data_IF_381393712977
#
_entry.id   IF_381393712977
#
_cell.length_a   1.000
_cell.length_b   1.000
_cell.length_c   1.000
_cell.angle_alpha   90.00
_cell.angle_beta   90.00
_cell.angle_gamma   90.00
#
_symmetry.space_group_name_H-M   'P 1'
#
loop_
_entity.id
_entity.type
_entity.pdbx_description
1 polymer ?
#
# COMPACT_ATOMS: atom_id res chain seq x y z
N UNK A 1 23.96 -27.63 -13.60
CA UNK A 1 23.09 -27.58 -12.64
C UNK A 1 22.82 -26.57 -11.75
N UNK A 2 21.68 -25.90 -11.66
CA UNK A 2 21.53 -24.38 -11.25
C UNK A 2 21.20 -24.79 -9.66
N UNK A 3 21.85 -23.88 -8.94
CA UNK A 3 21.89 -24.38 -7.57
C UNK A 3 20.42 -24.19 -6.98
N UNK A 4 19.69 -25.58 -6.29
CA UNK A 4 18.38 -25.05 -5.85
C UNK A 4 18.43 -24.40 -4.63
N UNK A 5 16.87 -23.13 -4.42
CA UNK A 5 16.87 -23.01 -3.61
C UNK A 5 16.84 -23.84 -1.77
N UNK A 6 17.25 -22.60 -1.10
CA UNK A 6 17.31 -23.82 0.33
C UNK A 6 15.32 -23.19 0.72
N UNK A 7 15.27 -24.49 2.01
CA UNK A 7 13.57 -23.15 2.20
C UNK A 7 13.14 -22.60 2.81
N UNK A 8 14.40 -21.93 3.24
CA UNK A 8 14.17 -20.77 3.81
C UNK A 8 14.44 -19.70 2.95
N UNK A 9 15.16 -20.09 1.93
CA UNK A 9 15.31 -19.12 0.32
C UNK A 9 13.76 -18.84 -0.20
N UNK A 10 13.09 -20.30 -0.22
CA UNK A 10 11.77 -20.40 -1.06
C UNK A 10 11.00 -19.13 0.51
N UNK A 11 10.95 -19.68 1.83
CA UNK A 11 9.94 -19.30 2.55
C UNK A 11 9.90 -17.66 2.38
N UNK A 12 11.32 -16.84 2.35
CA UNK A 12 11.44 -15.51 2.34
C UNK A 12 10.69 -14.89 0.63
N UNK A 13 11.30 -15.61 -0.18
CA UNK A 13 10.32 -15.20 -1.28
C UNK A 13 9.28 -15.39 -1.86
N UNK A 14 8.33 -16.43 -0.90
CA UNK A 14 6.73 -17.03 -0.92
C UNK A 14 6.55 -15.78 -0.15
N UNK A 15 7.10 -14.99 1.17
CA UNK A 15 6.41 -13.98 1.84
C UNK A 15 6.55 -12.42 0.88
N UNK A 16 7.67 -12.39 0.04
CA UNK A 16 7.47 -11.03 -0.62
C UNK A 16 6.51 -11.18 -2.06
N UNK A 17 6.11 -12.34 -2.35
CA UNK A 17 5.12 -12.98 -3.24
C UNK A 17 3.64 -12.20 -2.42
N UNK A 18 3.19 -12.93 -1.35
CA UNK A 18 1.89 -12.81 -0.25
C UNK A 18 2.23 -11.16 -0.14
N UNK A 19 2.95 -10.36 0.00
CA UNK A 19 2.93 -8.49 0.17
C UNK A 19 2.43 -8.21 -1.21
N UNK A 20 3.12 -8.50 -2.49
CA UNK A 20 2.88 -8.09 -3.67
C UNK A 20 0.91 -8.32 -3.96
N UNK A 21 0.65 -9.04 -3.46
CA UNK A 21 -1.07 -10.00 -3.57
C UNK A 21 -1.58 -9.20 -2.77
N UNK A 22 -1.39 -8.71 -1.54
CA UNK A 22 -1.69 -7.35 -0.24
C UNK A 22 -1.72 -5.92 -0.82
N UNK A 23 -0.72 -5.79 -1.71
CA UNK A 23 -1.25 -4.37 -2.56
C UNK A 23 -2.19 -4.22 -3.82
N UNK A 24 -2.61 -5.66 -4.75
CA UNK A 24 -3.44 -5.42 -4.84
C UNK A 24 -5.02 -5.81 -4.11
N UNK A 25 -5.02 -6.56 -3.27
CA UNK A 25 -5.80 -7.23 -2.36
C UNK A 25 -5.74 -6.72 -1.17
N UNK A 26 -5.52 -5.30 -0.17
CA UNK A 26 -5.21 -5.25 0.75
C UNK A 26 -6.72 -6.25 1.96
N UNK A 27 -5.63 -6.81 2.48
CA UNK A 27 -6.79 -7.15 3.75
C UNK A 27 -7.36 -6.16 4.60
N UNK A 28 -8.82 -5.87 4.92
CA UNK A 28 -9.48 -4.99 5.63
C UNK A 28 -9.64 -5.15 7.40
N UNK A 29 -8.91 -4.65 8.20
CA UNK A 29 -9.77 -4.18 9.54
C UNK A 29 -9.57 -3.03 10.29
N UNK A 30 -9.40 -2.94 11.32
CA UNK A 30 -9.68 -2.02 12.30
C UNK A 30 -8.24 -1.16 12.62
N UNK A 31 -7.37 -2.02 12.19
CA UNK A 31 -5.76 -1.42 12.86
C UNK A 31 -5.88 -1.97 14.27
N UNK A 32 -6.57 -3.46 14.92
CA UNK A 32 -6.39 -3.91 16.07
C UNK A 32 -5.26 -4.61 16.02
N UNK A 33 -5.21 -5.35 17.33
CA UNK A 33 -3.59 -6.38 17.15
C UNK A 33 -4.42 -7.76 16.32
N UNK A 34 -5.81 -7.94 16.16
CA UNK A 34 -6.60 -9.31 14.94
C UNK A 34 -5.95 -8.72 13.46
N UNK A 35 -6.02 -7.67 13.03
CA UNK A 35 -5.83 -7.02 11.83
C UNK A 35 -4.19 -7.37 11.63
N UNK A 36 -3.48 -6.69 12.74
CA UNK A 36 -2.07 -6.90 12.83
C UNK A 36 -1.35 -8.41 13.06
N UNK A 37 -2.02 -9.50 12.93
CA UNK A 37 -2.34 -11.28 13.26
C UNK A 37 -2.63 -11.44 12.05
N UNK A 38 -3.63 -11.33 11.18
CA UNK A 38 -3.89 -11.24 10.09
C UNK A 38 -3.39 -11.12 8.69
N UNK A 39 -2.52 -9.67 8.84
CA UNK A 39 -1.51 -9.18 8.06
C UNK A 39 -0.10 -10.53 8.42
N UNK A 40 0.44 -10.44 9.37
CA UNK A 40 1.13 -11.32 9.46
C UNK A 40 1.15 -13.31 9.36
N UNK A 41 -0.01 -13.03 9.64
CA UNK A 41 -0.85 -14.86 9.13
C UNK A 41 -0.79 -14.80 7.13
N UNK A 42 -1.19 -13.91 6.72
CA UNK A 42 -0.86 -13.90 5.36
C UNK A 42 0.54 -13.58 4.67
N UNK A 43 0.94 -12.78 5.41
CA UNK A 43 2.68 -12.78 4.48
C UNK A 43 3.24 -14.33 4.88
N UNK A 44 3.04 -14.64 6.02
CA UNK A 44 3.73 -16.01 6.81
C UNK A 44 2.97 -17.01 6.37
N UNK A 45 1.83 -17.34 5.68
CA UNK A 45 0.96 -18.21 5.22
C UNK A 45 1.51 -19.50 4.94
N UNK A 46 3.10 -18.74 4.19
CA UNK A 46 3.72 -20.73 3.85
C UNK A 46 5.20 -20.97 4.64
N UNK A 47 4.91 -20.36 5.97
CA UNK A 47 5.63 -20.17 7.10
C UNK A 47 4.27 -20.61 8.41
N UNK A 48 3.68 -21.88 8.62
CA UNK A 48 2.51 -22.38 9.37
C UNK A 48 2.93 -22.49 10.78
N UNK A 49 4.11 -22.17 10.92
CA UNK A 49 4.61 -22.80 12.87
C UNK A 49 4.41 -21.18 13.22
N UNK A 50 4.82 -20.12 12.66
CA UNK A 50 5.07 -18.39 12.71
C UNK A 50 3.63 -17.95 12.62
N UNK A 51 3.27 -18.02 11.01
CA UNK A 51 1.95 -17.25 10.79
C UNK A 51 0.94 -17.05 11.57
N UNK A 52 0.88 -15.45 11.57
CA UNK A 52 -0.05 -14.79 12.68
C UNK A 52 -0.22 -15.00 14.17
N UNK A 53 0.91 -15.89 14.91
CA UNK A 53 1.24 -16.25 15.98
C UNK A 53 2.11 -15.47 16.57
N UNK A 54 1.86 -14.33 18.27
CA UNK A 54 2.55 -13.93 18.53
C UNK A 54 3.86 -14.57 19.06
N UNK A 55 4.68 -14.52 19.53
CA UNK A 55 5.78 -14.83 20.13
C UNK A 55 5.45 -15.28 21.64
N UNK A 56 6.08 -15.97 22.20
CA UNK A 56 5.93 -16.19 23.91
C UNK A 56 6.75 -15.07 24.35
N UNK A 57 6.40 -14.78 25.73
CA UNK A 57 7.04 -14.38 26.44
C UNK A 57 8.32 -14.52 26.99
N UNK A 58 9.49 -13.59 27.06
CA UNK A 58 10.64 -13.91 27.22
C UNK A 58 10.32 -13.55 28.84
N UNK A 59 10.86 -14.52 29.56
CA UNK A 59 11.20 -14.25 31.08
C UNK A 59 12.48 -13.52 30.97
N UNK A 60 12.17 -12.43 31.61
CA UNK A 60 13.74 -11.56 31.76
C UNK A 60 14.20 -12.02 33.50
N UNK A 61 15.32 -12.35 33.81
CA UNK A 61 15.85 -12.43 35.12
C UNK A 61 16.43 -11.24 35.84
N UNK A 62 16.36 -10.38 36.55
CA UNK A 62 16.81 -9.18 37.66
C UNK A 62 16.37 -7.95 36.26
N UNK A 63 18.02 -7.10 36.05
CA UNK A 63 17.85 -6.33 35.18
C UNK A 63 18.16 -6.58 33.51
N UNK A 64 18.23 -7.89 33.00
CA UNK A 64 18.43 -8.16 32.03
C UNK A 64 17.49 -7.00 30.78
N UNK A 65 17.92 -7.52 29.25
CA UNK A 65 17.18 -6.68 28.41
C UNK A 65 16.74 -7.66 27.16
N UNK A 66 15.73 -7.87 26.47
CA UNK A 66 15.65 -8.95 25.87
C UNK A 66 16.11 -8.29 24.70
N UNK A 67 17.15 -8.89 23.72
CA UNK A 67 18.20 -8.11 23.01
C UNK A 67 17.98 -8.64 21.73
N UNK A 68 18.39 -8.43 20.66
CA UNK A 68 18.56 -8.78 19.22
C UNK A 68 20.31 -8.34 19.05
N UNK A 69 20.49 -9.21 18.23
CA UNK A 69 22.35 -8.61 17.40
C UNK A 69 22.12 -8.35 16.36
N UNK A 70 22.16 -7.05 15.63
CA UNK A 70 21.95 -6.91 13.67
C UNK A 70 23.35 -6.34 13.36
N UNK A 71 23.84 -7.13 12.17
CA UNK A 71 25.31 -6.95 11.82
C UNK A 71 24.74 -6.06 10.73
N UNK A 72 25.70 -4.76 10.21
CA UNK A 72 25.53 -3.95 9.43
C UNK A 72 27.08 -4.37 8.47
N UNK A 73 27.02 -4.60 7.22
CA UNK A 73 27.75 -4.64 6.42
C UNK A 73 28.91 -3.19 6.35
N UNK A 74 30.29 -3.52 7.07
CA UNK A 74 31.03 -2.11 6.64
C UNK A 74 30.87 -1.39 8.20
N UNK A 75 30.05 -1.64 9.02
CA UNK A 75 29.64 -0.83 10.06
C UNK A 75 29.68 -1.51 11.66
N UNK A 76 29.44 -3.09 11.76
CA UNK A 76 29.85 -3.67 12.68
C UNK A 76 28.32 -3.94 13.37
N UNK A 77 28.51 -4.47 14.33
CA UNK A 77 27.13 -5.06 14.89
C UNK A 77 26.17 -4.19 15.63
N UNK A 78 25.07 -4.50 16.04
CA UNK A 78 24.43 -3.06 16.88
C UNK A 78 23.60 -4.29 17.76
N UNK A 79 23.41 -3.50 19.11
CA UNK A 79 22.32 -4.52 19.67
C UNK A 79 20.95 -3.64 20.21
N UNK A 80 19.70 -4.19 19.57
CA UNK A 80 18.78 -3.93 19.89
C UNK A 80 18.03 -4.35 20.92
N UNK A 81 17.41 -3.76 21.55
CA UNK A 81 16.49 -4.27 23.11
C UNK A 81 15.14 -4.10 22.80
N UNK A 82 14.02 -4.94 23.07
CA UNK A 82 12.83 -5.02 22.45
C UNK A 82 11.76 -5.25 23.96
N UNK A 83 10.29 -5.19 23.86
CA UNK A 83 9.73 -5.53 25.07
C UNK A 83 9.83 -7.07 25.53
N UNK A 84 9.73 -7.61 26.72
CA UNK A 84 9.55 -8.92 26.90
C UNK A 84 8.26 -9.43 26.11
N UNK A 85 7.46 -9.04 25.55
CA UNK A 85 6.21 -9.54 25.12
C UNK A 85 5.44 -10.31 26.15
N UNK A 86 5.52 -9.54 27.64
CA UNK A 86 4.53 -9.66 28.56
C UNK A 86 3.13 -9.29 28.67
N UNK A 87 2.39 -9.79 29.49
CA UNK A 87 1.04 -9.14 29.46
C UNK A 87 0.96 -7.42 29.26
N UNK A 88 1.80 -7.13 30.36
CA UNK A 88 2.38 -5.01 29.99
C UNK A 88 2.57 -5.20 28.11
N UNK A 89 2.95 -5.45 27.81
CA UNK A 89 3.82 -5.35 26.58
C UNK A 89 2.72 -5.70 25.34
N UNK A 90 2.09 -6.65 25.51
CA UNK A 90 0.92 -6.55 25.18
C UNK A 90 -0.65 -5.94 25.10
N UNK A 91 -1.02 -5.08 26.44
CA UNK A 91 -1.75 -4.02 26.16
C UNK A 91 -1.49 -2.46 26.07
N UNK A 92 0.18 -2.76 26.17
CA UNK A 92 0.73 -0.94 25.61
C UNK A 92 0.69 -1.54 23.96
N UNK A 93 0.20 -2.53 23.04
CA UNK A 93 0.34 -2.47 21.73
C UNK A 93 -0.86 -2.39 21.04
N UNK A 94 -2.07 -2.33 22.33
CA UNK A 94 -3.63 -2.96 22.26
C UNK A 94 -3.68 -1.14 22.86
N UNK A 95 -3.15 -0.64 23.41
CA UNK A 95 -3.18 0.79 23.81
C UNK A 95 -3.08 1.83 22.51
N UNK A 96 -2.05 1.60 21.87
CA UNK A 96 -1.13 2.29 20.75
C UNK A 96 -2.23 1.87 19.48
N UNK A 97 -3.07 0.92 19.42
CA UNK A 97 -3.81 0.45 18.28
C UNK A 97 -5.08 0.80 18.52
N UNK A 98 -5.37 1.05 19.81
CA UNK A 98 -6.56 1.49 20.55
C UNK A 98 -6.85 3.35 19.93
N UNK A 99 -5.88 3.55 19.77
CA UNK A 99 -5.57 5.38 19.84
C UNK A 99 -5.36 5.99 18.74
N UNK A 100 -5.13 4.76 17.66
CA UNK A 100 -5.63 5.01 16.14
C UNK A 100 -6.99 5.31 15.75
N UNK A 101 -7.58 6.89 15.33
CA UNK A 101 -7.77 7.46 15.05
C UNK A 101 -8.49 7.98 13.33
N UNK A 102 -8.99 6.96 12.54
CA UNK A 102 -8.59 7.61 11.05
C UNK A 102 -8.99 8.71 10.99
N UNK A 103 -10.66 9.46 11.32
CA UNK A 103 -10.64 10.57 10.83
C UNK A 103 -9.84 11.65 11.34
N UNK A 104 -9.34 11.58 12.66
CA UNK A 104 -8.37 12.64 13.57
C UNK A 104 -7.49 12.45 12.15
N UNK A 105 -6.51 11.34 11.78
CA UNK A 105 -5.28 11.26 10.91
C UNK A 105 -5.36 11.74 9.42
N UNK A 106 -7.00 11.95 9.14
CA UNK A 106 -7.49 12.35 8.00
C UNK A 106 -6.98 13.97 7.71
N UNK A 107 -7.07 14.92 8.97
CA UNK A 107 -7.26 16.04 9.18
C UNK A 107 -5.79 16.75 8.82
N UNK A 108 -4.55 15.47 9.11
CA UNK A 108 -3.36 15.94 9.41
C UNK A 108 -2.70 16.53 8.51
N UNK A 109 -2.01 17.55 8.43
CA UNK A 109 -0.90 17.83 7.39
C UNK A 109 0.72 16.44 7.31
N UNK A 110 1.16 16.61 5.94
CA UNK A 110 1.80 15.54 5.67
C UNK A 110 3.09 15.22 7.31
N UNK A 111 3.51 16.32 8.03
CA UNK A 111 4.57 16.55 8.63
C UNK A 111 3.92 15.72 10.19
N UNK A 112 2.50 16.01 10.25
CA UNK A 112 2.27 15.50 11.48
C UNK A 112 1.74 14.04 11.36
N UNK A 113 1.07 14.40 10.10
CA UNK A 113 0.96 12.61 9.65
C UNK A 113 2.31 12.16 9.96
N UNK A 114 3.05 11.91 9.06
CA UNK A 114 4.34 11.46 9.12
C UNK A 114 4.83 11.19 11.00
N UNK A 115 4.81 11.85 11.59
CA UNK A 115 4.51 11.98 12.95
C UNK A 115 4.06 10.89 13.64
N UNK A 116 2.67 10.94 13.31
CA UNK A 116 1.84 9.89 14.24
C UNK A 116 2.06 8.19 13.48
N UNK A 117 2.37 8.40 12.08
CA UNK A 117 2.74 7.19 11.97
C UNK A 117 4.32 6.62 12.18
N UNK A 118 5.44 7.54 12.64
CA UNK A 118 6.50 6.84 12.98
C UNK A 118 6.26 6.45 14.65
N UNK A 119 5.56 7.20 15.19
CA UNK A 119 4.96 6.90 16.68
C UNK A 119 4.12 5.59 16.89
N UNK A 120 2.94 5.82 15.55
CA UNK A 120 3.09 4.19 16.05
C UNK A 120 3.38 2.93 15.59
N UNK A 121 4.67 3.04 14.61
CA UNK A 121 5.58 2.24 14.08
C UNK A 121 6.25 2.05 14.94
N UNK A 122 7.48 2.96 15.79
CA UNK A 122 8.61 2.47 16.82
C UNK A 122 7.70 2.07 18.01
N UNK A 123 6.77 2.07 18.60
CA UNK A 123 5.74 1.44 19.78
C UNK A 123 5.60 -0.10 19.33
N UNK A 124 5.26 -0.32 18.03
CA UNK A 124 4.96 -1.52 17.89
C UNK A 124 5.98 -2.53 17.67
N UNK A 125 7.11 -1.71 16.72
CA UNK A 125 8.04 -2.67 16.37
C UNK A 125 9.10 -3.02 17.89
N UNK A 126 8.76 -1.95 18.67
CA UNK A 126 9.35 -2.48 20.05
C UNK A 126 8.52 -3.73 20.78
N UNK A 127 7.52 -3.43 21.22
CA UNK A 127 6.50 -4.78 21.27
C UNK A 127 6.94 -5.64 20.75
N UNK A 128 7.45 -5.95 18.98
CA UNK A 128 8.12 -6.99 18.16
C UNK A 128 7.53 -8.70 18.54
N UNK A 129 6.03 -8.37 18.48
CA UNK A 129 5.05 -9.01 18.46
C UNK A 129 5.01 -10.63 18.01
N UNK A 130 5.52 -10.65 17.18
CA UNK A 130 6.00 -12.32 16.20
C UNK A 130 7.50 -12.27 16.15
N UNK A 131 6.93 -13.90 16.05
CA UNK A 131 8.82 -14.63 15.80
C UNK A 131 9.45 -14.25 14.95
N UNK A 132 9.06 -13.85 13.49
CA UNK A 132 9.55 -13.50 12.25
C UNK A 132 8.45 -12.37 11.92
N UNK A 133 8.98 -11.48 10.83
CA UNK A 133 8.49 -10.95 10.11
C UNK A 133 7.61 -9.47 10.65
N UNK A 134 8.49 -9.03 11.41
CA UNK A 134 7.75 -7.53 12.30
C UNK A 134 7.94 -6.73 11.54
N UNK A 135 8.83 -6.37 11.21
CA UNK A 135 9.19 -5.14 9.85
C UNK A 135 8.17 -5.20 8.48
N UNK A 136 8.26 -6.20 8.36
CA UNK A 136 7.01 -6.84 6.73
C UNK A 136 5.94 -6.53 7.21
N UNK A 137 5.73 -6.57 8.62
CA UNK A 137 4.31 -6.73 8.73
C UNK A 137 3.82 -5.65 9.20
N UNK A 138 4.83 -4.68 9.72
CA UNK A 138 4.58 -3.17 10.67
C UNK A 138 4.41 -2.22 9.17
N UNK A 139 5.40 -2.54 7.98
CA UNK A 139 5.47 -1.42 6.67
C UNK A 139 4.01 -1.87 5.99
N UNK A 140 3.97 -2.65 5.94
CA UNK A 140 2.01 -2.90 5.13
C UNK A 140 0.87 -2.57 6.17
N UNK A 141 0.85 -2.99 7.33
CA UNK A 141 -0.01 -2.41 8.09
C UNK A 141 0.60 -0.96 8.36
N UNK A 142 1.16 0.18 8.37
CA UNK A 142 1.12 1.61 8.55
C UNK A 142 0.92 1.89 6.47
N UNK A 143 1.05 1.40 5.54
CA UNK A 143 1.09 1.29 4.47
C UNK A 143 -0.93 1.58 3.74
N UNK A 144 -1.47 0.37 4.63
CA UNK A 144 -2.95 0.31 4.58
C UNK A 144 -3.40 1.39 5.38
N UNK A 145 -3.37 1.87 6.48
CA UNK A 145 -3.22 2.86 7.53
C UNK A 145 -3.17 4.07 6.91
N UNK A 146 -2.40 4.27 6.00
CA UNK A 146 -1.99 5.67 5.21
C UNK A 146 -2.95 5.59 4.39
N UNK A 147 -3.26 4.79 3.43
CA UNK A 147 -4.39 4.91 2.11
C UNK A 147 -5.79 5.21 3.39
N UNK A 148 -6.08 4.50 4.24
CA UNK A 148 -7.27 4.84 4.78
C UNK A 148 -7.21 6.32 5.37
N UNK A 149 -5.75 6.82 5.66
CA UNK A 149 -5.84 8.05 5.89
C UNK A 149 -5.91 9.31 4.79
N UNK A 150 -5.49 9.06 3.59
CA UNK A 150 -5.32 9.38 2.38
C UNK A 150 -4.10 9.89 2.26
N UNK A 151 -3.52 9.07 2.50
CA UNK A 151 -1.96 9.47 1.65
C UNK A 151 -1.46 7.89 1.70
N UNK A 152 -0.21 7.99 0.47
CA UNK A 152 0.62 6.64 -0.40
C UNK A 152 1.30 6.74 0.62
N UNK A 153 1.93 5.82 1.61
CA UNK A 153 3.03 5.38 1.94
C UNK A 153 4.01 4.82 1.06
N UNK A 154 5.39 4.86 0.29
CA UNK A 154 6.14 4.17 -0.66
C UNK A 154 7.65 3.49 0.57
N UNK A 155 7.26 2.87 1.02
CA UNK A 155 8.99 2.30 1.86
C UNK A 155 10.02 2.01 0.87
N UNK A 156 9.91 2.34 -0.83
CA UNK A 156 10.78 1.82 -1.71
C UNK A 156 11.50 2.79 -1.69
N UNK A 157 11.04 4.42 -1.50
CA UNK A 157 11.76 5.47 -1.61
C UNK A 157 13.12 5.39 -0.55
N UNK A 158 13.57 4.84 -0.02
CA UNK A 158 13.99 4.51 1.38
C UNK A 158 14.92 3.23 1.01
N UNK A 159 16.06 3.07 1.83
CA UNK A 159 17.06 1.88 1.56
C UNK A 159 16.51 0.84 2.61
N UNK A 160 17.00 -0.49 2.70
CA UNK A 160 16.69 -1.38 3.35
C UNK A 160 17.36 -0.55 5.00
N UNK A 161 18.75 -0.15 4.57
CA UNK A 161 20.36 0.04 5.80
C UNK A 161 19.38 1.31 6.28
N UNK A 162 19.18 2.51 5.90
CA UNK A 162 18.01 3.92 6.40
C UNK A 162 17.08 3.12 7.11
N UNK A 163 16.05 2.47 6.97
CA UNK A 163 14.57 2.22 7.29
C UNK A 163 15.56 1.06 9.16
N UNK A 164 16.47 0.37 8.26
CA UNK A 164 16.76 -0.22 9.63
C UNK A 164 17.36 0.31 11.10
N UNK A 165 18.45 1.12 10.44
CA UNK A 165 18.91 2.29 11.74
C UNK A 165 18.12 3.26 12.00
N UNK A 166 16.71 3.63 11.45
CA UNK A 166 15.88 4.79 12.12
C UNK A 166 15.10 4.19 12.99
N UNK A 167 14.83 2.49 12.76
CA UNK A 167 13.50 2.12 13.47
C UNK A 167 14.57 1.36 14.97
N UNK A 168 15.78 1.19 14.47
CA UNK A 168 16.53 0.39 15.97
C UNK A 168 17.04 1.60 16.52
N UNK A 169 17.39 2.64 16.23
CA UNK A 169 17.27 4.03 16.81
C UNK A 169 16.19 4.21 17.47
N UNK A 170 14.97 4.01 17.12
CA UNK A 170 13.73 4.44 17.73
C UNK A 170 13.59 3.52 19.03
N UNK A 171 13.95 2.35 19.05
CA UNK A 171 13.60 0.68 19.47
C UNK A 171 14.18 1.07 20.75
N UNK A 172 15.92 1.34 20.49
CA UNK A 172 16.52 2.06 21.34
C UNK A 172 16.31 3.16 22.82
N UNK A 173 16.11 3.97 21.43
CA UNK A 173 15.36 5.24 22.60
C UNK A 173 14.40 4.59 23.93
N UNK A 174 13.15 4.15 23.26
CA UNK A 174 12.17 3.54 24.20
C UNK A 174 13.13 2.46 25.03
N UNK A 175 13.98 1.39 24.86
CA UNK A 175 14.57 0.85 25.69
C UNK A 175 15.35 1.64 26.82
N UNK A 176 16.09 2.66 26.33
CA UNK A 176 16.88 3.40 27.04
C UNK A 176 15.82 4.44 28.18
N UNK A 177 14.89 4.84 27.81
CA UNK A 177 13.77 5.20 28.75
C UNK A 177 13.46 4.60 29.79
N UNK A 178 13.25 3.16 29.60
CA UNK A 178 13.07 2.07 30.56
C UNK A 178 13.89 1.30 31.20
N UNK A 179 15.58 1.85 31.17
CA UNK A 179 16.52 1.21 31.22
C UNK A 179 16.55 1.22 32.80
N UNK A 180 16.63 0.50 34.17
CA UNK A 180 16.36 0.56 35.19
C UNK A 180 18.12 0.69 35.88
N UNK A 181 18.99 0.63 35.17
CA UNK A 181 20.68 0.78 35.48
C UNK A 181 21.17 1.86 34.94
N UNK A 182 22.33 2.29 35.39
CA UNK A 182 22.91 3.13 34.64
C UNK A 182 23.79 2.55 33.56
N UNK A 183 24.09 1.07 34.21
CA UNK A 183 25.28 0.43 33.20
C UNK A 183 23.82 0.17 31.39
N UNK A 184 22.64 -0.18 31.80
CA UNK A 184 21.93 -0.53 30.68
C UNK A 184 21.87 1.08 29.71
N UNK A 185 21.76 1.92 31.00
CA UNK A 185 21.49 3.42 29.89
C UNK A 185 22.87 3.75 29.05
N UNK A 186 23.81 3.79 29.89
CA UNK A 186 25.05 3.44 29.02
C UNK A 186 25.22 2.55 27.92
N UNK A 187 25.38 1.09 27.58
CA UNK A 187 25.03 0.64 26.80
C UNK A 187 23.83 0.59 25.57
N UNK A 188 22.68 1.42 25.94
CA UNK A 188 21.97 1.67 24.97
C UNK A 188 22.28 3.13 24.41
N UNK A 189 22.61 3.79 25.47
CA UNK A 189 23.09 5.07 24.45
C UNK A 189 24.87 5.02 23.51
N UNK A 190 25.40 4.57 23.95
CA UNK A 190 26.53 4.05 22.90
C UNK A 190 25.85 3.57 21.52
N UNK A 191 24.95 2.48 21.79
CA UNK A 191 24.09 2.39 20.29
C UNK A 191 23.11 2.86 19.65
N UNK A 192 22.56 4.24 20.22
CA UNK A 192 22.22 4.71 19.56
C UNK A 192 22.55 6.05 19.28
N UNK A 193 24.13 6.05 19.75
CA UNK A 193 25.55 7.20 19.01
C UNK A 193 25.69 6.66 17.93
N UNK A 194 26.37 5.43 18.37
CA UNK A 194 26.71 4.58 17.14
C UNK A 194 25.52 4.51 15.92
N UNK A 195 24.31 4.15 16.09
CA UNK A 195 23.64 4.45 14.90
C UNK A 195 23.35 6.16 14.46
N UNK A 196 23.53 6.99 15.43
CA UNK A 196 23.33 8.54 14.91
C UNK A 196 24.79 8.71 13.85
N UNK A 197 25.58 8.25 14.69
CA UNK A 197 26.63 8.45 13.71
C UNK A 197 26.72 8.11 11.96
N UNK A 198 26.58 6.86 12.01
CA UNK A 198 26.11 6.41 10.40
C UNK A 198 26.12 7.05 9.94
N UNK A 199 26.53 7.60 8.51
CA UNK A 199 26.26 8.20 7.15
C UNK A 199 24.71 7.84 6.67
N UNK A 200 24.30 6.54 6.54
CA UNK A 200 22.81 6.32 6.19
C UNK A 200 21.80 6.86 6.94
N UNK A 201 22.27 7.38 8.47
CA UNK A 201 21.05 7.21 9.11
C UNK A 201 20.40 8.51 8.80
N UNK A 202 19.28 8.28 8.91
CA UNK A 202 17.91 9.34 9.21
C UNK A 202 16.58 9.61 10.06
N UNK A 203 16.34 9.86 10.64
CA UNK A 203 15.14 9.79 11.75
C UNK A 203 13.81 9.13 11.22
N UNK A 204 13.31 8.05 11.81
CA UNK A 204 12.43 7.25 11.09
C UNK A 204 10.72 8.16 10.39
N UNK A 205 10.48 9.43 11.31
CA UNK A 205 9.69 10.14 10.63
C UNK A 205 10.14 10.74 9.52
N UNK A 206 11.50 11.10 9.18
CA UNK A 206 11.98 12.16 7.69
C UNK A 206 11.77 11.15 7.07
N UNK A 207 12.22 9.91 7.11
CA UNK A 207 11.87 8.65 6.31
C UNK A 207 10.79 8.95 5.63
N UNK A 208 9.67 8.50 6.54
CA UNK A 208 8.41 8.53 6.32
C UNK A 208 7.80 9.58 5.93
N UNK A 209 8.21 10.61 6.61
CA UNK A 209 7.93 11.91 5.28
C UNK A 209 8.14 12.49 3.69
N UNK A 210 9.38 11.78 3.79
CA UNK A 210 10.09 11.75 2.22
C UNK A 210 9.55 10.56 1.49
N UNK A 211 8.73 9.55 1.84
CA UNK A 211 7.99 8.34 1.92
C UNK A 211 6.60 8.66 1.30
N UNK A 212 5.93 9.45 1.87
CA UNK A 212 4.37 10.09 1.51
C UNK A 212 4.37 11.26 0.79
N UNK A 213 3.22 10.73 -0.02
CA UNK A 213 2.84 11.43 -1.24
C UNK A 213 0.96 11.48 -0.30
N UNK A 214 0.33 12.47 -1.37
CA UNK A 214 -0.73 12.43 -0.61
C UNK A 214 -1.47 11.59 -2.28
N UNK A 215 -2.44 10.36 -1.55
CA UNK A 215 -3.49 9.30 -2.17
C UNK A 215 -4.36 10.24 -3.08
N UNK A 216 -3.72 10.39 -4.57
CA UNK A 216 -4.49 10.92 -5.26
C UNK A 216 -6.09 10.13 -5.32
N UNK A 217 -6.77 11.28 -5.12
CA UNK A 217 -8.46 10.91 -5.29
C UNK A 217 -8.67 9.96 -6.66
N UNK A 218 -7.65 10.62 -7.84
CA UNK A 218 -7.65 10.19 -8.66
C UNK A 218 -7.74 8.43 -9.39
N UNK A 219 -7.45 7.61 -7.94
CA UNK A 219 -7.63 6.41 -8.71
C UNK A 219 -8.64 5.18 -8.28
N UNK A 220 -9.36 5.91 -7.59
CA UNK A 220 -10.78 5.61 -6.69
C UNK A 220 -11.71 5.86 -7.74
N UNK A 221 -11.85 6.87 -8.54
CA UNK A 221 -12.96 7.38 -9.70
C UNK A 221 -13.28 6.56 -10.67
N UNK A 222 -14.37 5.49 -10.80
CA UNK A 222 -14.35 5.09 -11.76
C UNK A 222 -16.26 5.53 -12.76
N UNK A 223 -15.59 5.60 -14.06
CA UNK A 223 -16.39 5.86 -14.61
C UNK A 223 -16.76 5.05 -15.91
N UNK A 224 -18.23 5.35 -15.79
CA UNK A 224 -18.78 4.27 -16.95
C UNK A 224 -19.32 5.26 -18.23
N UNK A 225 -18.52 4.29 -19.17
CA UNK A 225 -18.55 5.33 -20.31
C UNK A 225 -19.58 4.70 -21.41
N UNK A 226 -20.59 5.56 -21.49
CA UNK A 226 -21.66 4.82 -22.96
C UNK A 226 -21.55 5.86 -24.03
N UNK A 227 -21.54 5.14 -24.92
CA UNK A 227 -22.03 5.68 -26.02
C UNK A 227 -23.46 5.94 -26.62
N UNK A 228 -24.01 6.27 -27.10
CA UNK A 228 -25.77 6.66 -27.64
C UNK A 228 -25.81 7.05 -28.73
N UNK A 229 -26.46 6.38 -29.65
CA UNK A 229 -26.27 6.69 -31.05
C UNK A 229 -27.61 8.05 -31.10
N UNK A 230 -27.05 9.42 -31.56
CA UNK A 230 -27.78 10.64 -31.94
C UNK A 230 -28.56 10.98 -32.91
N UNK A 231 -29.63 10.51 -33.13
CA UNK A 231 -30.53 9.76 -34.22
C UNK A 231 -30.76 11.81 -34.91
N UNK A 232 -31.33 12.34 -33.93
CA UNK A 232 -31.13 14.02 -34.58
C UNK A 232 -30.26 14.51 -35.61
N UNK A 233 -29.33 14.46 -34.37
CA UNK A 233 -27.90 15.40 -35.05
C UNK A 233 -27.58 14.33 -36.46
N UNK A 234 -27.35 13.04 -35.90
CA UNK A 234 -26.95 12.19 -37.33
C UNK A 234 -27.98 12.48 -38.61
N UNK A 235 -29.12 12.40 -38.55
CA UNK A 235 -29.77 12.64 -39.75
C UNK A 235 -29.46 14.61 -40.19
N UNK A 236 -29.00 15.61 -39.34
CA UNK A 236 -28.81 16.47 -39.58
C UNK A 236 -27.69 17.02 -40.53
N UNK A 237 -26.64 16.11 -40.10
CA UNK A 237 -25.25 16.54 -40.85
C UNK A 237 -25.03 15.10 -41.73
N UNK A 238 -26.01 14.23 -42.02
CA UNK A 238 -26.05 12.91 -42.56
C UNK A 238 -24.25 12.38 -42.04
N UNK A 239 -24.48 12.09 -40.93
CA UNK A 239 -23.40 10.92 -40.38
C UNK A 239 -23.48 10.84 -39.23
N UNK A 240 -23.42 9.86 -38.83
CA UNK A 240 -23.78 8.66 -37.63
C UNK A 240 -22.81 9.31 -36.71
N UNK A 241 -23.75 10.11 -35.78
CA UNK A 241 -23.28 10.65 -34.58
C UNK A 241 -23.50 9.32 -32.70
N UNK A 242 -22.68 10.08 -32.07
CA UNK A 242 -23.16 9.29 -30.56
C UNK A 242 -23.04 10.33 -29.79
N UNK A 243 -24.20 10.31 -28.61
CA UNK A 243 -23.98 11.25 -27.96
C UNK A 243 -22.64 10.14 -26.61
N UNK A 244 -21.34 10.97 -25.89
CA UNK A 244 -21.11 10.78 -24.99
C UNK A 244 -21.58 10.58 -23.45
N UNK A 245 -21.92 10.08 -22.75
CA UNK A 245 -22.60 9.34 -21.68
C UNK A 245 -21.58 9.23 -20.46
N UNK A 246 -21.11 9.37 -19.57
CA UNK A 246 -20.60 9.67 -18.57
C UNK A 246 -21.28 8.94 -17.26
N UNK A 247 -21.45 7.79 -16.64
CA UNK A 247 -22.25 7.62 -15.58
C UNK A 247 -24.15 8.23 -15.82
N UNK A 248 -24.03 7.93 -17.22
CA UNK A 248 -25.22 8.24 -17.51
C UNK A 248 -25.93 10.09 -18.06
N UNK A 249 -24.68 10.62 -17.70
CA UNK A 249 -25.19 12.06 -17.60
C UNK A 249 -23.89 12.66 -18.90
N UNK A 250 -24.31 13.50 -20.39
CA UNK A 250 -23.64 13.83 -21.26
C UNK A 250 -22.11 14.60 -20.72
N UNK A 251 -21.50 13.93 -21.14
CA UNK A 251 -19.77 14.25 -20.48
C UNK A 251 -19.48 16.19 -20.74
N UNK A 252 -19.72 16.49 -21.93
CA UNK A 252 -19.96 18.04 -21.68
C UNK A 252 -20.88 18.94 -20.43
N UNK A 253 -21.55 17.96 -20.08
CA UNK A 253 -22.56 18.61 -18.80
C UNK A 253 -21.82 18.25 -17.68
N UNK A 254 -21.11 17.35 -17.68
CA UNK A 254 -20.44 16.22 -16.28
C UNK A 254 -18.64 16.81 -16.38
N UNK A 255 -18.35 17.45 -17.16
CA UNK A 255 -17.54 18.32 -17.04
C UNK A 255 -16.93 19.42 -16.19
N UNK A 256 -18.45 20.33 -16.44
CA UNK A 256 -18.47 21.33 -15.42
C UNK A 256 -18.80 21.05 -13.88
N UNK A 257 -18.65 20.10 -13.27
CA UNK A 257 -19.18 19.79 -12.26
C UNK A 257 -18.09 18.37 -11.69
N UNK A 258 -17.18 17.95 -12.57
CA UNK A 258 -15.94 16.98 -12.17
C UNK A 258 -14.84 17.47 -12.96
N UNK A 259 -13.93 17.67 -11.93
CA UNK A 259 -12.53 18.61 -12.58
C UNK A 259 -11.39 17.33 -12.96
N UNK A 260 -12.03 16.00 -12.43
CA UNK A 260 -10.94 14.68 -12.66
C UNK A 260 -11.19 13.99 -14.44
N UNK A 261 -12.72 14.12 -14.92
CA UNK A 261 -13.46 13.53 -15.91
C UNK A 261 -12.51 14.02 -17.17
N UNK A 262 -11.94 15.28 -16.90
CA UNK A 262 -11.03 15.85 -18.38
C UNK A 262 -9.98 14.83 -18.63
N UNK A 263 -8.61 14.57 -17.32
CA UNK A 263 -8.33 13.83 -17.42
C UNK A 263 -7.96 12.27 -17.89
N UNK A 264 -9.69 11.65 -17.64
CA UNK A 264 -9.98 10.20 -17.53
C UNK A 264 -10.63 10.00 -18.96
N UNK A 265 -10.78 11.20 -19.65
CA UNK A 265 -11.79 11.81 -21.21
C UNK A 265 -10.26 11.23 -22.52
N UNK A 266 -9.28 12.30 -21.62
CA UNK A 266 -7.63 12.31 -22.38
C UNK A 266 -7.01 10.60 -22.44
N UNK A 267 -6.87 10.57 -21.44
CA UNK A 267 -6.29 8.92 -21.52
C UNK A 267 -7.76 7.82 -22.23
N UNK A 268 -9.20 7.77 -22.16
CA UNK A 268 -9.85 7.21 -22.94
C UNK A 268 -9.24 7.35 -24.38
N UNK A 269 -9.04 8.58 -24.78
CA UNK A 269 -8.54 9.05 -25.97
C UNK A 269 -7.15 7.79 -26.67
N UNK A 270 -6.52 7.97 -26.13
CA UNK A 270 -5.49 7.06 -26.15
C UNK A 270 -5.46 5.63 -26.54
N UNK A 271 -6.99 4.94 -26.49
CA UNK A 271 -7.51 3.96 -26.47
C UNK A 271 -7.52 3.53 -28.00
N UNK A 272 -6.93 2.27 -28.78
CA UNK A 272 -6.24 1.68 -29.60
C UNK A 272 -7.64 2.11 -30.71
N UNK A 273 -8.96 1.23 -30.11
CA UNK A 273 -10.04 1.78 -30.94
C UNK A 273 -10.36 2.79 -31.15
N UNK A 274 -10.26 3.47 -30.18
CA UNK A 274 -10.93 5.07 -30.89
C UNK A 274 -9.85 5.91 -31.32
N UNK A 275 -8.86 5.65 -31.40
CA UNK A 275 -7.48 6.39 -32.40
C UNK A 275 -8.08 5.65 -33.53
N UNK A 276 -8.35 4.65 -33.70
CA UNK A 276 -8.29 3.89 -35.19
C UNK A 276 -9.58 5.25 -35.38
N UNK A 277 -10.69 5.10 -35.16
CA UNK A 277 -12.34 5.55 -35.30
C UNK A 277 -11.95 7.10 -35.19
N UNK A 278 -10.73 7.79 -35.34
CA UNK A 278 -10.87 9.13 -35.58
C UNK A 278 -11.16 9.57 -34.08
N UNK A 279 -11.37 9.23 -32.64
CA UNK A 279 -12.45 10.01 -32.02
C UNK A 279 -11.12 10.95 -30.86
N UNK A 280 -10.99 12.01 -30.77
CA UNK A 280 -10.27 12.87 -29.89
C UNK A 280 -10.80 12.94 -28.74
N UNK A 281 -9.70 13.23 -27.67
CA UNK A 281 -10.40 13.97 -26.52
C UNK A 281 -11.42 15.22 -26.28
N UNK A 282 -10.94 15.95 -27.29
CA UNK A 282 -12.13 17.22 -27.80
C UNK A 282 -13.47 16.44 -27.81
N UNK A 283 -13.62 15.45 -28.99
CA UNK A 283 -14.76 15.01 -29.24
C UNK A 283 -15.45 14.27 -27.82
N UNK A 284 -14.89 13.57 -27.24
CA UNK A 284 -15.31 13.02 -26.16
C UNK A 284 -15.65 14.01 -24.74
N UNK A 285 -14.99 15.54 -24.95
CA UNK A 285 -15.28 16.32 -23.94
C UNK A 285 -16.26 17.11 -24.19
N UNK A 286 -16.68 17.47 -25.69
CA UNK A 286 -17.62 17.88 -26.20
C UNK A 286 -19.27 17.39 -25.96
N UNK A 287 -19.62 16.34 -26.03
CA UNK A 287 -20.27 15.36 -25.50
C UNK A 287 -20.80 14.55 -26.04
N UNK A 288 -20.23 14.55 -27.69
CA UNK A 288 -20.51 14.27 -29.08
C UNK A 288 -19.21 13.68 -29.89
N UNK A 289 -19.52 12.33 -30.56
CA UNK A 289 -18.72 11.73 -31.47
C UNK A 289 -19.33 11.61 -32.70
N UNK A 290 -18.10 11.47 -33.82
CA UNK A 290 -18.67 10.58 -35.10
C UNK A 290 -17.14 9.79 -35.65
N UNK A 291 -17.49 8.64 -35.23
CA UNK A 291 -16.71 7.04 -35.45
C UNK A 291 -15.98 7.43 -36.88
N UNK A 292 -15.02 7.35 -37.45
CA UNK A 292 -14.78 6.90 -38.71
C UNK A 292 -15.23 5.56 -39.15
N UNK A 293 -15.78 5.34 -40.18
CA UNK A 293 -15.60 3.49 -40.94
C UNK A 293 -14.31 3.18 -40.83
N UNK A 294 -14.06 2.06 -40.13
CA UNK A 294 -12.90 1.39 -40.72
C UNK A 294 -12.52 0.65 -42.15
N UNK A 295 -11.38 0.26 -42.44
CA UNK A 295 -11.55 -0.18 -43.70
C UNK A 295 -12.25 -1.78 -43.91
N UNK A 296 -12.17 -1.93 -43.00
CA UNK A 296 -12.37 -3.75 -42.71
C UNK A 296 -13.92 -3.82 -42.05
N UNK A 297 -14.75 -2.83 -42.21
CA UNK A 297 -16.43 -2.84 -41.37
C UNK A 297 -17.30 -1.92 -42.85
N UNK A 298 -17.96 -3.04 -42.54
CA UNK A 298 -19.85 -2.59 -43.52
C UNK A 298 -20.05 -1.33 -43.41
N UNK A 299 -19.79 -1.04 -42.04
CA UNK A 299 -20.67 0.12 -41.77
C UNK A 299 -20.04 1.13 -40.89
N UNK A 300 -20.23 2.56 -40.51
CA UNK A 300 -19.92 2.76 -39.34
C UNK A 300 -20.41 2.26 -37.77
N UNK A 301 -19.60 1.69 -37.06
CA UNK A 301 -20.02 1.08 -35.81
C UNK A 301 -19.12 1.66 -34.67
N UNK A 302 -20.50 1.91 -33.57
CA UNK A 302 -20.13 2.11 -32.17
C UNK A 302 -19.30 2.27 -31.46
N UNK A 303 -18.38 2.77 -30.79
CA UNK A 303 -17.40 1.99 -29.97
C UNK A 303 -18.07 1.24 -28.47
N UNK A 304 -17.63 0.33 -27.91
CA UNK A 304 -17.69 -0.40 -27.28
C UNK A 304 -17.96 0.48 -25.35
N UNK A 305 -18.54 0.20 -24.77
CA UNK A 305 -19.10 1.18 -23.49
C UNK A 305 -17.82 0.30 -22.87
N UNK A 306 -17.80 0.70 -21.85
CA UNK A 306 -16.68 0.14 -21.19
C UNK A 306 -16.45 0.85 -19.56
N UNK A 307 -15.83 0.42 -18.35
CA UNK A 307 -15.48 1.37 -17.53
C UNK A 307 -14.29 1.69 -17.31
N UNK A 308 -13.73 3.22 -17.05
CA UNK A 308 -12.61 3.57 -16.97
C UNK A 308 -12.06 3.86 -15.81
N UNK A 309 -10.79 3.94 -14.76
CA UNK A 309 -10.13 4.46 -13.61
C UNK A 309 -10.47 5.91 -14.28
N UNK A 310 -10.15 7.05 -13.65
CA UNK A 310 -9.66 8.47 -13.38
C UNK A 310 -8.53 9.02 -14.35
N UNK A 311 -7.72 7.93 -14.81
CA UNK A 311 -6.42 8.23 -15.85
C UNK A 311 -6.92 7.40 -17.42
N UNK A 312 -8.25 6.99 -17.51
CA UNK A 312 -8.68 6.72 -18.68
C UNK A 312 -8.75 5.27 -18.86
N UNK A 313 -7.64 3.80 -17.98
CA UNK A 313 -7.24 2.84 -18.28
C UNK A 313 -8.73 1.58 -17.90
N UNK A 314 -9.27 0.57 -18.97
CA UNK A 314 -10.20 0.00 -18.84
C UNK A 314 -10.40 -0.86 -17.65
N UNK A 315 -11.52 -1.01 -16.95
CA UNK A 315 -11.35 -1.99 -16.13
C UNK A 315 -12.10 -2.66 -16.21
N UNK A 316 -11.42 -4.18 -16.04
CA UNK A 316 -11.80 -5.44 -16.63
C UNK A 316 -12.65 -5.98 -15.64
N UNK A 317 -14.18 -6.15 -15.78
CA UNK A 317 -15.18 -7.09 -14.56
C UNK A 317 -14.39 -7.76 -14.81
N UNK A 318 -13.92 -8.32 -13.76
CA UNK A 318 -13.53 -10.37 -13.27
C UNK A 318 -14.47 -10.83 -13.88
N UNK A 319 -14.98 -11.47 -14.65
CA UNK A 319 -15.73 -12.65 -15.16
C UNK A 319 -15.65 -13.67 -14.32
N UNK A 320 -16.62 -14.26 -13.59
CA UNK A 320 -17.13 -15.58 -12.52
C UNK A 320 -16.52 -16.82 -13.26
N UNK A 321 -15.27 -16.61 -14.54
CA UNK A 321 -14.79 -18.12 -14.50
C UNK A 321 -14.01 -17.89 -14.09
N UNK A 322 -12.79 -17.01 -13.80
CA UNK A 322 -11.28 -17.38 -13.53
C UNK A 322 -11.26 -17.43 -12.22
N UNK A 323 -12.07 -17.31 -11.04
CA UNK A 323 -12.53 -18.24 -10.19
C UNK A 323 -12.65 -19.85 -9.82
N UNK A 324 -13.21 -20.43 -11.00
CA UNK A 324 -13.51 -21.66 -10.70
C UNK A 324 -12.50 -23.28 -11.80
N UNK A 325 -11.35 -22.14 -12.87
CA UNK A 325 -9.94 -22.90 -12.97
C UNK A 325 -8.61 -22.50 -12.26
N UNK A 326 -9.02 -22.01 -10.52
CA UNK A 326 -7.89 -22.62 -10.00
C UNK A 326 -7.74 -22.93 -8.76
N UNK A 327 -9.42 -23.58 -8.55
CA UNK A 327 -9.48 -24.79 -7.46
C UNK A 327 -9.14 -26.57 -7.88
N UNK A 328 -9.10 -26.82 -9.04
CA UNK A 328 -8.69 -27.99 -9.43
C UNK A 328 -7.19 -28.39 -9.63
N UNK A 329 -6.50 -27.99 -8.84
CA UNK A 329 -5.21 -28.42 -8.98
C UNK A 329 -4.73 -28.47 -7.75
N UNK A 330 -4.58 -29.65 -6.80
CA UNK A 330 -3.77 -30.21 -6.37
C UNK A 330 -4.82 -31.04 -4.83
N UNK A 331 -4.86 -32.07 -5.47
CA UNK A 331 -5.44 -33.24 -4.87
C UNK A 331 -4.16 -34.32 -5.52
N UNK A 332 -3.44 -34.68 -3.52
CA UNK A 332 -2.78 -35.91 -3.58
C UNK A 332 -1.43 -35.09 -2.49
#
# INVERSE_FOLDING_TARGET
MGKGYSEEEIKDKLSFIRLSELRENPIKGNFDLEHLKKLNGYIFQDSPDVAGKFRPEVKISGNELWQKVRSYSGFGSITVCYSPMDSKSIKEAESVLNSVNIERLKTLDKSEFAKEIASIYKKLDYIHPFPDGNSRTLREFTRTLSEEAGFKLDWAKSTQTEVYLARDFEVNSISLLRASTPTQKMALQDEIDAIRYHKEYKPLEKIIECSLSKLSVEQSKVYKIEFSFNKELSEKIGKKSYDVLVNGIKSDVLLKRDNQLSKALEGLANHKDLREKGISAESLKSGTIQPLMLPNEFKVNRPENRKIDALGSKIESKSTSDLQKKSKGFSL
#
